data_IF_507885299582
#
_entry.id   IF_507885299582
#
_cell.length_a   1.000
_cell.length_b   1.000
_cell.length_c   1.000
_cell.angle_alpha   90.00
_cell.angle_beta   90.00
_cell.angle_gamma   90.00
#
_symmetry.space_group_name_H-M   'P 1'
#
loop_
_entity.id
_entity.type
_entity.pdbx_description
1 polymer ?
#
# COMPACT_ATOMS: atom_id res chain seq x y z
N UNK A 1 19.80 1.65 16.79
CA UNK A 1 20.93 1.38 16.66
C UNK A 1 21.53 0.20 15.98
N UNK A 2 21.31 -0.21 14.92
CA UNK A 2 21.38 -1.49 14.14
C UNK A 2 22.88 -1.55 13.54
N UNK A 3 23.89 -1.43 13.42
CA UNK A 3 24.86 -2.09 12.96
C UNK A 3 25.05 -2.62 10.84
N UNK A 4 24.64 -2.13 9.72
CA UNK A 4 24.66 -2.55 9.25
C UNK A 4 26.11 -3.46 8.45
N UNK A 5 26.75 -4.47 8.49
CA UNK A 5 27.99 -5.22 8.05
C UNK A 5 27.50 -4.83 6.65
N UNK A 6 28.53 -4.48 5.70
CA UNK A 6 28.06 -4.73 4.26
C UNK A 6 29.82 -5.96 4.06
N UNK A 7 29.18 -6.41 3.05
CA UNK A 7 30.12 -7.83 2.55
C UNK A 7 30.44 -7.58 1.29
N UNK A 8 31.63 -6.85 1.25
CA UNK A 8 31.97 -6.36 -0.20
C UNK A 8 32.30 -8.00 -0.85
N UNK A 9 31.66 -7.98 -1.82
CA UNK A 9 31.61 -9.48 -3.10
C UNK A 9 32.35 -8.57 -4.02
N UNK A 10 33.96 -9.21 -4.15
CA UNK A 10 34.80 -8.78 -5.40
C UNK A 10 34.21 -10.01 -6.10
N UNK A 11 34.22 -10.03 -7.18
CA UNK A 11 33.86 -11.51 -8.53
C UNK A 11 35.12 -11.36 -9.11
N UNK A 12 36.11 -12.09 -9.11
CA UNK A 12 36.93 -12.49 -9.31
C UNK A 12 37.06 -13.66 -11.05
N UNK A 13 37.43 -13.73 -12.16
CA UNK A 13 36.79 -14.08 -13.26
C UNK A 13 37.52 -15.69 -13.52
N UNK A 14 36.92 -16.50 -13.76
CA UNK A 14 37.18 -17.72 -13.99
C UNK A 14 38.59 -18.06 -15.09
N UNK A 15 39.26 -18.54 -14.41
CA UNK A 15 40.77 -18.98 -14.89
C UNK A 15 39.75 -20.28 -15.93
N UNK A 16 39.82 -20.21 -17.08
CA UNK A 16 40.07 -21.67 -17.88
C UNK A 16 40.97 -22.40 -18.01
N UNK A 17 40.70 -23.89 -17.05
CA UNK A 17 41.83 -24.31 -17.17
C UNK A 17 41.50 -25.93 -18.24
N UNK A 18 41.92 -25.61 -19.48
CA UNK A 18 42.08 -26.70 -20.57
C UNK A 18 42.41 -27.92 -20.11
N UNK A 19 41.82 -28.67 -19.11
CA UNK A 19 42.19 -30.20 -18.92
C UNK A 19 42.23 -31.32 -20.52
N UNK A 20 43.36 -31.46 -20.93
CA UNK A 20 43.76 -32.17 -22.13
C UNK A 20 43.93 -33.53 -21.66
N UNK A 21 42.52 -34.20 -22.16
CA UNK A 21 42.81 -35.61 -21.87
C UNK A 21 43.65 -36.33 -22.77
N UNK A 22 44.83 -36.56 -22.26
CA UNK A 22 46.31 -37.57 -22.56
C UNK A 22 45.82 -39.10 -22.36
N UNK A 23 45.16 -39.46 -23.75
CA UNK A 23 45.34 -41.10 -23.61
C UNK A 23 46.68 -41.53 -23.71
N UNK A 24 47.01 -41.75 -22.74
CA UNK A 24 48.09 -42.67 -22.99
C UNK A 24 48.27 -44.14 -22.76
N UNK A 25 48.26 -44.90 -24.02
CA UNK A 25 48.42 -46.42 -24.11
C UNK A 25 49.56 -46.99 -23.73
N UNK A 26 49.28 -47.55 -22.18
CA UNK A 26 50.36 -48.69 -22.03
C UNK A 26 50.07 -49.65 -22.58
N UNK A 27 51.16 -49.93 -23.44
CA UNK A 27 51.65 -51.17 -24.03
C UNK A 27 52.62 -52.03 -22.79
N UNK A 28 51.84 -53.26 -22.20
CA UNK A 28 53.16 -53.43 -20.85
C UNK A 28 53.60 -54.82 -21.85
N UNK A 29 54.83 -54.73 -22.41
CA UNK A 29 55.56 -55.52 -22.76
C UNK A 29 56.38 -56.55 -21.16
N UNK A 30 55.60 -57.03 -21.64
CA UNK A 30 56.41 -58.07 -20.78
C UNK A 30 57.53 -59.02 -21.06
N UNK A 31 58.44 -58.75 -20.87
CA UNK A 31 59.83 -60.12 -21.82
C UNK A 31 60.09 -60.98 -20.52
N UNK A 32 59.57 -62.29 -20.80
CA UNK A 32 59.93 -63.78 -20.47
C UNK A 32 61.02 -63.47 -20.39
N UNK A 33 62.45 -63.69 -19.40
CA UNK A 33 63.75 -64.15 -19.71
C UNK A 33 63.15 -65.95 -19.61
N UNK A 34 63.54 -66.67 -20.08
CA UNK A 34 63.83 -68.47 -20.19
C UNK A 34 64.86 -68.30 -19.92
N UNK A 35 65.88 -68.61 -18.43
CA UNK A 35 66.77 -69.41 -18.60
C UNK A 35 66.58 -70.62 -17.78
N UNK A 36 67.16 -71.74 -18.42
CA UNK A 36 66.77 -73.39 -17.61
C UNK A 36 68.53 -73.12 -17.26
N UNK A 37 68.04 -73.44 -15.96
CA UNK A 37 69.54 -74.25 -15.23
C UNK A 37 68.68 -74.59 -13.96
N UNK A 38 68.49 -76.30 -13.83
CA UNK A 38 67.80 -77.02 -12.48
C UNK A 38 69.18 -76.26 -11.25
N UNK A 39 68.47 -76.24 -9.96
CA UNK A 39 68.74 -76.45 -8.67
C UNK A 39 67.92 -76.66 -8.10
N UNK A 40 67.89 -77.39 -7.22
CA UNK A 40 66.88 -78.06 -6.27
C UNK A 40 66.72 -77.25 -4.83
N UNK A 41 65.58 -76.45 -4.69
CA UNK A 41 65.63 -75.84 -3.27
C UNK A 41 63.78 -75.18 -3.50
N UNK A 42 62.94 -75.71 -2.93
CA UNK A 42 62.07 -75.51 -2.47
C UNK A 42 61.94 -74.22 -1.15
N UNK A 43 61.99 -72.86 -1.91
CA UNK A 43 61.85 -72.13 -1.13
C UNK A 43 60.19 -71.77 -1.04
N UNK A 44 59.42 -70.94 0.12
CA UNK A 44 58.16 -71.07 0.52
C UNK A 44 57.94 -69.83 -0.42
N UNK A 45 57.03 -70.43 -1.42
CA UNK A 45 56.39 -69.00 -2.68
C UNK A 45 55.34 -67.81 -1.16
N UNK A 46 56.30 -67.06 -0.56
CA UNK A 46 56.34 -65.88 0.42
C UNK A 46 56.44 -64.66 -0.17
N UNK A 47 55.26 -64.03 -0.98
CA UNK A 47 55.87 -62.62 -1.43
C UNK A 47 56.24 -61.85 -0.46
N UNK A 48 57.31 -60.80 -0.67
CA UNK A 48 57.46 -59.39 0.17
C UNK A 48 56.28 -58.75 1.02
N UNK A 49 56.26 -59.30 2.09
CA UNK A 49 55.17 -58.82 3.23
C UNK A 49 55.27 -57.29 2.94
N UNK A 50 56.04 -56.48 2.82
CA UNK A 50 56.11 -54.84 2.96
C UNK A 50 55.16 -54.30 1.04
N UNK A 51 55.37 -54.94 0.29
CA UNK A 51 55.16 -55.06 -0.98
C UNK A 51 53.19 -55.17 -1.18
N UNK A 52 53.12 -56.58 -0.56
CA UNK A 52 51.48 -57.32 0.01
C UNK A 52 51.00 -55.40 0.58
N UNK A 53 51.79 -54.87 1.44
CA UNK A 53 50.86 -53.93 2.55
C UNK A 53 50.76 -52.79 1.40
N UNK A 54 52.00 -52.59 0.66
CA UNK A 54 51.61 -51.60 -0.38
C UNK A 54 50.59 -51.11 -1.09
N UNK A 55 50.54 -52.31 -1.56
CA UNK A 55 49.48 -52.85 -2.88
C UNK A 55 47.85 -52.61 -2.22
N UNK A 56 47.62 -53.00 -0.78
CA UNK A 56 46.21 -53.40 -0.04
C UNK A 56 46.26 -51.51 0.24
N UNK A 57 46.94 -50.81 0.69
CA UNK A 57 46.74 -49.45 0.69
C UNK A 57 46.50 -48.22 -0.82
N UNK A 58 46.99 -48.82 -1.94
CA UNK A 58 46.93 -48.30 -2.82
C UNK A 58 45.29 -49.15 -3.27
N UNK A 59 44.99 -50.01 -3.06
CA UNK A 59 43.50 -50.85 -3.25
C UNK A 59 42.99 -49.98 -2.56
N UNK A 60 42.97 -49.64 -1.37
CA UNK A 60 42.29 -49.19 -0.38
C UNK A 60 42.06 -47.20 -1.02
N UNK A 61 42.67 -46.70 -1.41
CA UNK A 61 42.93 -45.71 -1.80
C UNK A 61 42.45 -45.42 -2.64
N UNK A 62 42.21 -46.28 -3.91
CA UNK A 62 41.50 -46.45 -5.09
C UNK A 62 40.00 -46.88 -4.70
N UNK A 63 39.65 -47.73 -3.87
CA UNK A 63 38.36 -47.58 -3.62
C UNK A 63 37.14 -46.32 -2.27
N UNK A 64 38.54 -45.44 -2.04
CA UNK A 64 38.28 -44.39 -1.42
C UNK A 64 37.98 -43.28 -2.33
N UNK A 65 38.67 -43.24 -3.40
CA UNK A 65 38.38 -42.43 -4.70
C UNK A 65 37.46 -42.49 -5.23
N UNK A 66 36.54 -43.68 -5.49
CA UNK A 66 35.34 -44.47 -6.50
C UNK A 66 34.66 -43.63 -5.48
N UNK A 67 34.54 -44.21 -3.88
CA UNK A 67 33.07 -43.48 -3.19
C UNK A 67 32.78 -42.06 -3.39
N UNK A 68 34.37 -41.59 -3.27
CA UNK A 68 33.98 -39.59 -3.34
C UNK A 68 33.73 -39.00 -4.63
N UNK A 69 34.28 -40.43 -5.20
CA UNK A 69 33.83 -39.69 -6.90
C UNK A 69 32.02 -40.02 -7.29
N UNK A 70 31.64 -41.03 -6.86
CA UNK A 70 30.30 -41.46 -6.81
C UNK A 70 29.15 -40.16 -6.32
N UNK A 71 30.04 -40.07 -4.75
CA UNK A 71 28.97 -39.78 -4.06
C UNK A 71 29.49 -37.69 -4.42
N UNK A 72 30.17 -37.23 -4.93
CA UNK A 72 30.12 -35.84 -5.88
C UNK A 72 29.13 -36.41 -6.92
N UNK A 73 29.31 -37.38 -7.57
CA UNK A 73 28.62 -37.26 -9.20
C UNK A 73 26.73 -37.35 -8.77
N UNK A 74 26.50 -37.65 -7.60
CA UNK A 74 25.21 -37.91 -6.88
C UNK A 74 24.80 -36.66 -6.42
N UNK A 75 25.94 -35.92 -5.86
CA UNK A 75 25.01 -34.62 -5.40
C UNK A 75 25.31 -33.44 -6.47
N UNK A 76 26.53 -33.91 -7.10
CA UNK A 76 25.92 -33.03 -8.91
C UNK A 76 24.40 -33.29 -9.68
N UNK A 77 24.31 -34.19 -9.73
CA UNK A 77 22.85 -34.69 -10.11
C UNK A 77 21.64 -33.75 -9.01
N UNK A 78 21.42 -34.30 -7.94
CA UNK A 78 21.17 -33.81 -6.90
C UNK A 78 20.98 -32.17 -7.18
N UNK A 79 21.84 -31.30 -7.16
CA UNK A 79 21.77 -29.84 -7.66
C UNK A 79 21.43 -29.36 -8.96
N UNK A 80 21.74 -30.33 -9.91
CA UNK A 80 20.96 -30.16 -10.59
C UNK A 80 19.87 -30.28 -11.17
N UNK A 81 19.36 -31.15 -10.60
CA UNK A 81 17.81 -31.55 -10.52
C UNK A 81 17.00 -30.09 -9.57
N UNK A 82 17.49 -29.49 -8.58
CA UNK A 82 17.05 -28.41 -7.86
C UNK A 82 17.51 -27.14 -8.56
N UNK A 83 18.07 -26.67 -9.39
CA UNK A 83 18.08 -25.84 -10.30
C UNK A 83 17.01 -25.64 -11.28
N UNK A 84 17.27 -27.03 -12.26
CA UNK A 84 16.02 -27.33 -13.13
C UNK A 84 15.00 -26.78 -12.56
N UNK A 85 14.36 -27.58 -11.35
CA UNK A 85 12.92 -27.32 -10.91
C UNK A 85 12.74 -26.17 -10.33
N UNK A 86 13.37 -25.55 -9.50
CA UNK A 86 13.98 -23.88 -9.26
C UNK A 86 13.59 -22.88 -10.87
N UNK A 87 14.01 -23.22 -11.63
CA UNK A 87 14.23 -22.44 -12.91
C UNK A 87 12.23 -22.81 -13.32
N UNK A 88 11.95 -24.47 -13.22
CA UNK A 88 10.61 -23.89 -14.13
C UNK A 88 9.63 -23.41 -12.85
N UNK A 89 9.93 -23.68 -11.74
CA UNK A 89 8.40 -22.86 -10.41
C UNK A 89 8.93 -21.62 -11.09
N UNK A 90 10.02 -20.65 -11.00
CA UNK A 90 10.35 -19.47 -11.28
C UNK A 90 9.50 -18.92 -12.42
N UNK A 91 9.92 -19.81 -13.50
CA UNK A 91 9.13 -19.73 -14.81
C UNK A 91 7.57 -19.80 -14.83
N UNK A 92 7.31 -20.36 -14.13
CA UNK A 92 5.47 -20.69 -13.76
C UNK A 92 5.08 -19.60 -12.79
N UNK A 93 5.64 -19.27 -11.79
CA UNK A 93 5.48 -18.00 -11.04
C UNK A 93 5.20 -16.57 -12.07
N UNK A 94 6.57 -16.39 -12.44
CA UNK A 94 6.22 -15.13 -13.45
C UNK A 94 5.75 -15.15 -14.71
N UNK A 95 5.20 -16.44 -14.99
CA UNK A 95 4.00 -16.25 -16.16
C UNK A 95 2.57 -16.21 -15.46
N UNK A 96 2.40 -16.85 -14.42
CA UNK A 96 1.18 -16.31 -13.80
C UNK A 96 1.25 -15.03 -13.00
N UNK A 97 1.83 -14.07 -12.68
CA UNK A 97 1.94 -12.99 -12.05
C UNK A 97 1.76 -11.86 -13.06
N UNK A 98 2.75 -12.38 -14.28
CA UNK A 98 2.48 -11.46 -15.38
C UNK A 98 0.88 -11.78 -16.15
N UNK A 99 0.31 -12.69 -16.17
CA UNK A 99 -0.93 -12.62 -16.86
C UNK A 99 -2.37 -12.01 -15.58
N UNK A 100 -1.48 -12.13 -14.37
CA UNK A 100 -2.87 -11.72 -13.47
C UNK A 100 -2.66 -10.34 -13.96
N UNK A 101 -1.34 -9.52 -13.80
CA UNK A 101 -1.08 -8.28 -14.02
C UNK A 101 -1.62 -7.42 -15.04
N UNK A 102 -1.51 -8.20 -16.32
CA UNK A 102 -1.86 -8.19 -17.73
C UNK A 102 -3.67 -7.98 -17.55
N UNK A 103 -4.29 -9.35 -16.88
CA UNK A 103 -6.20 -9.00 -16.84
C UNK A 103 -6.03 -7.64 -15.35
N UNK A 104 -5.75 -7.88 -14.78
CA UNK A 104 -5.77 -6.15 -13.67
C UNK A 104 -5.62 -4.74 -14.51
N UNK A 105 -4.93 -4.73 -15.69
CA UNK A 105 -4.32 -3.80 -16.26
C UNK A 105 -5.68 -3.58 -17.36
N UNK A 106 -5.98 -4.56 -18.35
CA UNK A 106 -7.56 -4.57 -19.06
C UNK A 106 -8.30 -4.11 -17.84
N UNK A 107 -8.64 -4.95 -17.14
CA UNK A 107 -9.51 -3.81 -15.74
C UNK A 107 -9.62 -2.88 -15.29
N UNK A 108 -8.52 -2.45 -15.41
CA UNK A 108 -8.12 -1.18 -14.92
C UNK A 108 -8.53 -0.54 -15.99
N UNK A 109 -8.21 -0.43 -17.11
CA UNK A 109 -8.27 0.38 -18.51
C UNK A 109 -9.57 0.18 -18.94
N UNK A 110 -10.03 -0.84 -18.78
CA UNK A 110 -11.82 -0.87 -18.98
C UNK A 110 -12.61 0.21 -17.93
N UNK A 111 -12.63 0.19 -16.14
CA UNK A 111 -13.05 1.04 -15.83
C UNK A 111 -12.83 2.63 -16.15
N UNK A 112 -11.50 2.58 -16.09
CA UNK A 112 -11.18 4.26 -17.12
C UNK A 112 -11.99 4.55 -18.13
N UNK A 113 -11.87 3.90 -19.33
CA UNK A 113 -12.64 4.01 -20.47
C UNK A 113 -14.15 4.17 -20.08
N UNK A 114 -14.55 3.01 -19.17
CA UNK A 114 -16.28 3.47 -18.85
C UNK A 114 -16.42 4.70 -17.89
N UNK A 115 -15.85 5.77 -17.36
CA UNK A 115 -15.81 6.48 -16.56
C UNK A 115 -15.51 7.61 -17.32
N UNK A 116 -14.29 7.96 -18.01
CA UNK A 116 -14.33 8.26 -19.06
C UNK A 116 -15.82 8.68 -20.02
N UNK A 117 -16.07 7.62 -20.62
CA UNK A 117 -17.37 8.05 -21.28
C UNK A 117 -18.63 8.30 -20.45
N UNK A 118 -18.90 8.29 -19.17
CA UNK A 118 -19.72 8.44 -18.29
C UNK A 118 -19.71 9.96 -18.01
N UNK A 119 -17.99 10.84 -17.84
CA UNK A 119 -17.45 11.77 -17.66
C UNK A 119 -18.28 12.78 -19.17
N UNK A 120 -17.40 12.16 -19.83
CA UNK A 120 -18.46 13.52 -21.75
C UNK A 120 -19.50 13.09 -21.60
N UNK A 121 -20.32 12.02 -21.15
CA UNK A 121 -22.11 11.66 -21.23
C UNK A 121 -22.51 13.49 -20.53
N UNK A 122 -22.10 13.10 -18.64
CA UNK A 122 -22.05 14.42 -17.72
C UNK A 122 -21.79 15.67 -18.80
N UNK A 123 -20.57 15.76 -19.14
CA UNK A 123 -19.87 16.74 -19.62
C UNK A 123 -20.90 17.34 -20.79
N UNK A 124 -21.23 16.45 -21.71
CA UNK A 124 -22.59 17.04 -22.56
C UNK A 124 -23.57 17.88 -22.38
N UNK A 125 -24.21 16.85 -21.16
CA UNK A 125 -25.21 17.25 -21.09
C UNK A 125 -25.63 18.39 -19.46
N UNK A 126 -24.31 18.88 -19.33
CA UNK A 126 -24.11 19.62 -18.52
C UNK A 126 -24.43 21.15 -19.42
N UNK A 127 -23.13 21.13 -20.70
CA UNK A 127 -23.32 22.13 -21.71
C UNK A 127 -24.87 22.28 -22.23
N UNK A 128 -25.70 21.33 -22.57
CA UNK A 128 -26.69 21.71 -22.94
C UNK A 128 -28.25 22.27 -21.61
N UNK A 129 -27.60 21.96 -20.86
CA UNK A 129 -28.16 22.69 -19.78
C UNK A 129 -27.81 24.30 -19.48
N UNK A 130 -26.57 24.38 -19.62
CA UNK A 130 -25.92 25.79 -19.70
C UNK A 130 -26.89 26.43 -20.58
N UNK A 131 -26.82 26.19 -22.02
CA UNK A 131 -27.35 26.65 -23.41
C UNK A 131 -28.76 27.08 -23.21
N UNK A 132 -29.42 26.21 -22.67
CA UNK A 132 -31.01 26.47 -22.08
C UNK A 132 -31.06 27.39 -21.06
N UNK A 133 -30.27 27.26 -19.89
CA UNK A 133 -30.26 28.07 -18.78
C UNK A 133 -30.03 29.58 -19.16
N UNK A 134 -29.13 30.34 -20.44
CA UNK A 134 -28.28 31.12 -21.15
C UNK A 134 -29.80 31.64 -21.82
N UNK A 135 -30.69 30.85 -22.49
CA UNK A 135 -31.86 31.28 -23.61
C UNK A 135 -32.79 31.88 -22.26
N UNK A 136 -33.06 30.88 -21.44
CA UNK A 136 -34.08 31.25 -19.75
C UNK A 136 -33.61 32.65 -19.24
N UNK A 137 -32.57 33.04 -19.10
CA UNK A 137 -32.05 34.20 -18.64
C UNK A 137 -31.96 35.54 -19.98
N UNK A 138 -31.41 35.28 -21.15
CA UNK A 138 -31.73 36.38 -22.20
C UNK A 138 -33.45 36.25 -22.07
N UNK A 139 -34.37 35.34 -22.12
CA UNK A 139 -36.00 36.02 -22.43
C UNK A 139 -36.45 36.36 -20.64
N UNK A 140 -35.60 35.95 -19.96
CA UNK A 140 -35.75 37.03 -18.58
C UNK A 140 -35.35 38.75 -18.81
N UNK A 141 -34.35 39.05 -19.19
CA UNK A 141 -34.00 40.19 -19.42
C UNK A 141 -34.69 41.33 -20.67
N UNK A 142 -35.31 40.54 -21.11
CA UNK A 142 -36.25 40.80 -22.41
C UNK A 142 -37.40 41.26 -21.84
N UNK A 143 -37.59 40.26 -20.64
CA UNK A 143 -39.08 40.63 -20.06
C UNK A 143 -39.21 41.75 -19.08
N UNK A 144 -38.17 41.85 -17.58
CA UNK A 144 -37.58 42.97 -17.00
C UNK A 144 -37.65 44.26 -18.20
N UNK A 145 -36.61 43.97 -19.06
CA UNK A 145 -36.63 45.36 -19.90
C UNK A 145 -37.98 46.04 -20.22
N UNK A 146 -38.70 44.69 -20.97
CA UNK A 146 -40.16 45.26 -21.58
C UNK A 146 -40.90 45.85 -20.44
N UNK A 147 -40.94 44.84 -18.97
CA UNK A 147 -41.74 45.76 -18.03
C UNK A 147 -41.34 46.87 -17.32
N UNK A 148 -39.60 46.95 -17.49
CA UNK A 148 -39.36 48.61 -16.60
C UNK A 148 -39.71 49.96 -18.19
N UNK A 149 -39.81 49.67 -19.20
CA UNK A 149 -40.36 50.25 -20.14
C UNK A 149 -41.82 50.72 -20.11
N UNK A 150 -42.53 49.60 -19.65
CA UNK A 150 -43.84 49.61 -19.70
C UNK A 150 -44.21 50.14 -18.27
N UNK A 151 -43.18 50.38 -17.41
CA UNK A 151 -43.75 50.96 -15.89
C UNK A 151 -44.44 49.88 -15.27
N UNK A 152 -44.75 49.03 -15.59
CA UNK A 152 -45.68 47.71 -15.20
C UNK A 152 -44.71 47.63 -13.79
N UNK A 153 -43.68 47.39 -13.52
CA UNK A 153 -42.62 46.44 -12.51
C UNK A 153 -43.28 47.93 -11.23
N UNK A 154 -43.50 49.22 -11.36
CA UNK A 154 -44.26 49.96 -10.46
C UNK A 154 -45.35 49.94 -10.13
N UNK A 155 -45.81 49.26 -11.24
CA UNK A 155 -48.13 48.98 -10.84
C UNK A 155 -47.78 47.53 -9.78
N UNK A 156 -46.94 46.64 -10.35
CA UNK A 156 -47.10 45.38 -9.44
C UNK A 156 -46.69 45.84 -7.98
N UNK A 157 -45.71 46.69 -8.17
CA UNK A 157 -45.17 47.31 -6.35
C UNK A 157 -46.32 47.82 -5.52
N UNK A 158 -46.33 48.80 -6.30
CA UNK A 158 -47.32 50.28 -5.50
C UNK A 158 -49.00 49.37 -5.63
N UNK A 159 -49.34 48.15 -6.40
CA UNK A 159 -50.59 47.83 -5.95
C UNK A 159 -50.49 46.96 -5.07
N UNK A 160 -49.60 45.73 -4.76
CA UNK A 160 -49.20 44.75 -3.54
C UNK A 160 -49.03 46.28 -2.47
N UNK A 161 -48.82 47.27 -2.19
CA UNK A 161 -48.91 47.73 -1.04
C UNK A 161 -49.98 48.51 -0.24
N UNK A 162 -50.77 48.27 -1.52
CA UNK A 162 -52.70 48.92 -1.15
C UNK A 162 -53.45 47.99 -0.51
N UNK A 163 -52.95 46.79 -0.81
CA UNK A 163 -53.76 45.44 -0.46
C UNK A 163 -53.24 44.22 0.13
N UNK A 164 -52.61 44.66 1.60
CA UNK A 164 -51.84 43.83 2.21
C UNK A 164 -52.77 43.05 2.74
N UNK A 165 -53.37 42.10 2.36
CA UNK A 165 -54.69 41.57 3.14
C UNK A 165 -53.95 41.07 4.93
N UNK A 166 -54.68 41.28 6.20
CA UNK A 166 -53.68 40.69 7.21
C UNK A 166 -53.17 39.59 7.35
N UNK A 167 -54.33 38.32 6.62
CA UNK A 167 -53.68 37.50 6.31
C UNK A 167 -52.14 36.89 5.99
N UNK A 168 -52.19 37.91 4.88
CA UNK A 168 -50.47 37.26 3.72
C UNK A 168 -49.45 37.87 5.27
N UNK A 169 -49.77 38.96 5.90
CA UNK A 169 -48.36 39.71 6.89
C UNK A 169 -48.60 39.10 8.16
N UNK A 170 -49.91 37.97 8.56
CA UNK A 170 -49.93 37.00 9.37
C UNK A 170 -49.66 35.47 9.19
N UNK A 171 -49.50 35.24 7.63
CA UNK A 171 -48.74 34.27 7.17
C UNK A 171 -47.51 34.53 7.21
N UNK A 172 -46.79 35.64 6.54
CA UNK A 172 -45.45 36.58 6.45
C UNK A 172 -44.68 35.88 7.61
N UNK A 173 -45.34 36.67 9.37
CA UNK A 173 -44.90 36.58 10.50
C UNK A 173 -44.85 34.86 11.02
N UNK A 174 -45.75 33.88 10.66
CA UNK A 174 -45.63 33.06 10.92
C UNK A 174 -44.68 32.20 10.15
N UNK A 175 -44.04 32.30 8.80
CA UNK A 175 -43.28 31.63 8.16
C UNK A 175 -41.70 32.21 8.95
N UNK A 176 -42.23 33.45 9.37
CA UNK A 176 -40.98 33.78 9.92
C UNK A 176 -40.97 33.12 11.36
N UNK A 177 -41.85 32.58 12.36
CA UNK A 177 -41.75 32.06 13.16
C UNK A 177 -41.03 30.26 13.11
N UNK A 178 -41.81 30.22 12.00
CA UNK A 178 -41.39 28.25 11.23
C UNK A 178 -40.15 28.52 11.00
N UNK A 179 -39.50 29.72 10.52
CA UNK A 179 -37.65 29.54 10.06
C UNK A 179 -36.90 30.22 11.78
N UNK A 180 -37.78 30.38 12.50
CA UNK A 180 -37.03 30.80 13.93
C UNK A 180 -37.24 29.13 14.88
N UNK A 181 -38.06 28.56 14.08
CA UNK A 181 -38.22 27.20 14.95
C UNK A 181 -37.47 26.21 14.42
N UNK A 182 -37.30 25.93 13.22
CA UNK A 182 -36.53 25.26 12.12
C UNK A 182 -35.04 25.91 12.68
N UNK A 183 -34.54 26.54 12.79
CA UNK A 183 -33.63 27.77 13.54
C UNK A 183 -33.22 26.92 14.92
N UNK A 184 -33.91 26.80 15.77
CA UNK A 184 -34.21 26.57 17.36
C UNK A 184 -33.87 24.95 17.30
N UNK A 185 -34.59 24.27 16.30
CA UNK A 185 -34.67 22.95 16.38
C UNK A 185 -33.13 22.25 16.13
N UNK A 186 -32.50 23.33 14.87
CA UNK A 186 -31.02 22.97 14.88
C UNK A 186 -30.05 23.22 15.15
N UNK A 187 -30.62 24.53 16.05
CA UNK A 187 -29.50 25.14 17.15
C UNK A 187 -30.18 24.47 18.31
N UNK A 188 -28.92 23.18 18.83
CA UNK A 188 -29.25 22.20 19.76
C UNK A 188 -29.17 21.07 19.70
N UNK A 189 -28.85 20.59 18.43
CA UNK A 189 -28.77 19.27 18.34
C UNK A 189 -27.68 18.49 18.66
N UNK A 190 -28.43 17.20 19.41
CA UNK A 190 -27.19 16.50 20.07
C UNK A 190 -25.90 15.80 19.46
N UNK A 191 -26.32 16.25 18.04
CA UNK A 191 -25.11 15.74 17.15
C UNK A 191 -24.17 17.09 17.10
N UNK A 192 -24.20 18.63 17.34
CA UNK A 192 -23.32 19.33 17.55
C UNK A 192 -22.69 19.44 18.69
N UNK A 193 -23.33 18.98 20.16
CA UNK A 193 -22.90 18.57 21.38
C UNK A 193 -21.93 17.52 21.69
N UNK A 194 -22.31 16.41 20.51
CA UNK A 194 -21.23 15.25 20.82
C UNK A 194 -20.08 15.41 20.04
N UNK A 195 -20.13 16.31 18.80
CA UNK A 195 -19.09 17.25 18.22
C UNK A 195 -17.83 17.68 19.06
N UNK A 196 -18.51 18.82 19.70
CA UNK A 196 -18.18 19.35 20.56
C UNK A 196 -16.79 18.69 22.02
N UNK A 197 -18.22 18.03 22.60
CA UNK A 197 -17.02 16.91 23.43
C UNK A 197 -16.25 16.05 22.81
N UNK A 198 -16.11 15.46 22.08
CA UNK A 198 -15.52 14.28 20.92
C UNK A 198 -13.85 15.59 20.85
N UNK A 199 -14.45 16.64 20.21
CA UNK A 199 -13.12 17.49 20.66
C UNK A 199 -11.98 17.87 21.93
N UNK A 200 -12.99 17.76 22.70
CA UNK A 200 -12.82 18.43 24.00
C UNK A 200 -11.78 17.16 24.20
N UNK A 201 -12.71 15.75 24.50
CA UNK A 201 -12.10 14.50 24.55
C UNK A 201 -10.74 14.48 24.03
N UNK A 202 -10.41 14.87 22.77
CA UNK A 202 -9.32 14.78 22.15
C UNK A 202 -7.97 15.38 22.32
N UNK A 203 -8.66 17.07 22.51
CA UNK A 203 -8.11 17.89 23.05
C UNK A 203 -7.25 17.84 24.63
N UNK A 204 -8.13 17.00 25.42
CA UNK A 204 -7.48 16.60 26.66
C UNK A 204 -6.50 15.44 26.48
N UNK A 205 -6.77 14.20 25.69
CA UNK A 205 -5.60 13.50 25.45
C UNK A 205 -4.78 14.08 25.32
N UNK A 206 -4.65 15.11 23.73
CA UNK A 206 -3.73 15.61 23.64
C UNK A 206 -2.56 16.38 24.44
N UNK A 207 -3.46 17.34 25.50
CA UNK A 207 -2.60 17.85 26.34
C UNK A 207 -1.93 17.31 27.39
N UNK A 208 -2.70 15.84 27.94
CA UNK A 208 -2.38 14.76 28.78
C UNK A 208 -1.22 13.89 28.20
N UNK A 209 -1.15 14.15 27.02
CA UNK A 209 0.08 13.26 26.73
C UNK A 209 1.39 13.98 26.47
N UNK A 210 1.27 15.45 25.98
CA UNK A 210 2.11 16.51 26.30
C UNK A 210 2.66 16.38 27.42
N UNK A 211 2.07 16.12 28.71
CA UNK A 211 1.94 16.53 30.05
C UNK A 211 3.16 15.08 30.55
N UNK A 212 2.17 14.07 29.98
CA UNK A 212 2.78 12.97 31.26
C UNK A 212 4.21 11.89 29.80
N UNK A 213 4.45 12.34 28.69
CA UNK A 213 5.21 12.44 27.78
C UNK A 213 6.65 12.99 28.05
N UNK A 214 6.76 13.46 29.04
CA UNK A 214 7.74 14.95 29.17
C UNK A 214 8.59 14.19 30.66
N UNK A 215 8.77 13.31 31.01
CA UNK A 215 8.87 13.67 32.51
C UNK A 215 10.92 13.49 32.00
N UNK A 216 10.90 14.88 31.61
CA UNK A 216 12.78 15.25 31.87
C UNK A 216 13.22 16.18 30.58
N UNK A 217 12.70 17.53 30.71
CA UNK A 217 13.42 18.59 29.91
C UNK A 217 12.37 18.77 28.74
N UNK A 218 12.35 20.10 28.71
CA UNK A 218 11.09 21.16 27.58
C UNK A 218 10.21 20.76 27.43
N UNK A 219 8.92 20.66 28.54
CA UNK A 219 7.70 21.38 28.28
C UNK A 219 7.51 22.71 27.40
N UNK A 220 7.27 22.39 26.34
CA UNK A 220 6.93 23.98 25.93
C UNK A 220 5.04 24.34 25.99
N UNK A 221 5.57 24.94 27.34
CA UNK A 221 4.58 25.65 28.36
C UNK A 221 3.78 26.60 27.24
N UNK A 222 4.11 27.37 26.45
CA UNK A 222 3.80 27.89 25.30
C UNK A 222 2.62 27.37 24.82
N UNK A 223 2.68 26.17 23.90
CA UNK A 223 2.08 25.25 23.07
C UNK A 223 1.14 24.53 24.07
N UNK A 224 1.55 24.30 25.23
CA UNK A 224 0.36 23.92 26.45
C UNK A 224 -0.60 25.09 27.13
N UNK A 225 -0.39 26.53 26.99
CA UNK A 225 -1.14 27.64 27.23
C UNK A 225 -1.88 27.87 26.14
N UNK A 226 -1.45 27.76 24.53
CA UNK A 226 -2.11 28.19 23.76
C UNK A 226 -2.82 26.59 23.17
N UNK A 227 -3.35 25.63 23.64
CA UNK A 227 -3.85 24.44 23.61
C UNK A 227 -5.18 24.57 24.57
N UNK A 228 -4.35 25.29 25.63
CA UNK A 228 -5.26 25.27 27.08
C UNK A 228 -6.44 26.83 26.97
N UNK A 229 -5.71 27.85 25.87
CA UNK A 229 -6.60 28.78 25.36
C UNK A 229 -7.81 28.25 24.59
N UNK A 230 -7.71 27.52 23.80
CA UNK A 230 -8.23 26.74 22.97
C UNK A 230 -9.50 25.74 23.51
N UNK A 231 -9.13 25.24 24.39
CA UNK A 231 -10.14 24.06 25.87
C UNK A 231 -11.11 25.05 26.36
N UNK A 232 -10.55 26.07 27.09
CA UNK A 232 -11.66 26.93 27.42
C UNK A 232 -12.02 27.83 26.83
N UNK A 233 -11.95 28.29 25.27
CA UNK A 233 -13.17 28.87 24.31
C UNK A 233 -13.99 27.59 23.81
N UNK A 234 -13.82 26.53 23.91
CA UNK A 234 -14.68 24.97 23.33
C UNK A 234 -15.74 24.79 24.68
N UNK A 235 -15.19 25.16 25.80
CA UNK A 235 -15.74 25.23 26.68
C UNK A 235 -17.20 26.27 27.35
N UNK A 236 -16.31 27.27 26.85
CA UNK A 236 -17.43 28.37 26.79
C UNK A 236 -18.62 28.37 25.48
N UNK A 237 -17.81 27.70 24.43
CA UNK A 237 -18.97 27.29 23.37
C UNK A 237 -20.15 26.31 23.46
N UNK A 238 -19.72 25.21 24.63
CA UNK A 238 -20.48 24.64 25.28
C UNK A 238 -21.31 24.80 26.52
N UNK A 239 -20.80 25.76 27.33
CA UNK A 239 -21.74 26.68 28.12
C UNK A 239 -22.54 27.37 27.06
N UNK A 240 -22.12 28.23 26.35
CA UNK A 240 -23.24 28.90 25.30
C UNK A 240 -24.64 27.93 25.00
N UNK A 241 -24.15 26.66 24.21
CA UNK A 241 -25.21 26.00 23.25
C UNK A 241 -25.98 25.44 24.89
N UNK A 242 -25.60 25.31 26.27
CA UNK A 242 -26.01 24.58 27.03
C UNK A 242 -27.28 25.44 27.68
N UNK A 243 -26.68 26.56 27.56
CA UNK A 243 -27.44 28.02 28.14
C UNK A 243 -28.90 28.39 27.30
N UNK A 244 -28.23 28.20 26.02
CA UNK A 244 -29.27 28.43 24.76
C UNK A 244 -29.86 27.29 24.85
N UNK A 245 -29.72 25.84 25.10
CA UNK A 245 -30.93 25.19 25.14
C UNK A 245 -31.50 24.82 26.24
N UNK A 246 -31.36 25.31 27.89
CA UNK A 246 -31.91 25.46 28.88
C UNK A 246 -32.91 26.04 29.08
N UNK A 247 -32.98 27.65 28.40
CA UNK A 247 -33.81 28.74 28.27
C UNK A 247 -34.87 28.17 26.86
N UNK A 248 -34.39 27.31 26.51
CA UNK A 248 -35.51 26.56 25.62
C UNK A 248 -36.51 25.76 26.13
N UNK A 249 -35.57 24.68 27.24
CA UNK A 249 -36.90 24.21 27.71
C UNK A 249 -37.51 24.63 28.89
N UNK A 250 -37.59 25.88 29.67
CA UNK A 250 -38.15 26.60 30.41
C UNK A 250 -39.90 27.49 29.94
N UNK A 251 -39.59 27.38 28.84
CA UNK A 251 -40.65 28.24 28.14
C UNK A 251 -41.67 26.97 27.36
N UNK A 252 -41.50 25.74 28.44
CA UNK A 252 -42.52 24.49 27.44
C UNK A 252 -43.12 23.56 28.56
N UNK A 253 -43.41 24.81 29.89
CA UNK A 253 -44.06 24.28 30.98
C UNK A 253 -45.16 25.26 31.49
#
# INVERSE_FOLDING_TARGET
>A
MISLNSIQTSLSPPHRTKTSFIKGKRRLICICSSREESSDSASPAGGDQRKQEILVQIAMLQAQKVRVANFLDERAEYLTKFVKDANAELEEIGKSTLNDLDELSERITEKLDRRMEEFDEEAESRWQEIEENEKMLEEFERRIERDRNEGLFFKNLKDKKSEVDPEVKMAAKAEAEKIKEITREKAGSKTRRNIYLALMSLLALTIGNFILSAPGGEVEWRKVAALGLIFIGLVAQLIYEQDFSSNSQDKDK
#
